data_IF_634755911856
#
_entry.id   IF_634755911856
#
_cell.length_a   1.000
_cell.length_b   1.000
_cell.length_c   1.000
_cell.angle_alpha   90.00
_cell.angle_beta   90.00
_cell.angle_gamma   90.00
#
_symmetry.space_group_name_H-M   'P 1'
#
loop_
_entity.id
_entity.type
_entity.pdbx_description
1 polymer ?
#
# COMPACT_ATOMS: atom_id res chain seq x y z
N UNK A 1 49.17 15.25 11.00
CA UNK A 1 49.99 14.15 10.82
C UNK A 1 49.95 13.84 9.32
N UNK A 2 50.56 13.37 8.36
CA UNK A 2 50.41 12.88 7.02
C UNK A 2 50.57 11.14 7.22
N UNK A 3 50.10 10.25 6.18
CA UNK A 3 49.58 9.11 6.61
C UNK A 3 50.98 8.11 7.22
N UNK A 4 52.00 8.49 6.56
CA UNK A 4 53.66 7.64 7.04
C UNK A 4 53.91 7.39 8.20
N UNK A 5 53.93 9.42 8.59
CA UNK A 5 54.33 9.46 9.61
C UNK A 5 53.14 8.80 11.27
N UNK A 6 51.62 8.79 10.69
CA UNK A 6 51.14 8.05 11.34
C UNK A 6 50.87 6.55 11.34
N UNK A 7 51.14 6.06 10.60
CA UNK A 7 51.87 4.24 10.43
C UNK A 7 53.22 4.36 11.39
N UNK A 8 53.90 5.26 11.24
CA UNK A 8 55.45 4.99 12.14
C UNK A 8 55.18 4.90 13.24
N UNK A 9 54.47 6.33 13.78
CA UNK A 9 53.83 5.94 15.46
C UNK A 9 53.06 5.30 16.12
N UNK A 10 51.82 4.61 14.61
CA UNK A 10 50.71 3.79 15.94
C UNK A 10 51.13 2.30 16.38
N UNK A 11 52.19 1.93 15.82
CA UNK A 11 52.64 0.93 16.49
C UNK A 11 53.09 0.78 18.02
N UNK A 12 54.20 2.00 18.32
CA UNK A 12 54.54 2.20 19.02
C UNK A 12 53.59 2.76 20.39
N UNK A 13 52.51 3.68 20.22
CA UNK A 13 51.18 3.89 21.03
C UNK A 13 50.50 2.71 20.77
N UNK A 14 50.50 1.77 20.33
CA UNK A 14 50.06 0.53 20.58
C UNK A 14 50.64 -0.38 21.47
N UNK A 15 52.04 -0.67 21.42
CA UNK A 15 52.98 -1.55 22.30
C UNK A 15 52.53 -0.58 23.70
N UNK A 16 53.08 1.00 24.19
CA UNK A 16 52.45 1.85 25.26
C UNK A 16 50.98 1.60 25.74
N UNK A 17 49.63 1.38 24.91
CA UNK A 17 48.69 1.24 25.63
C UNK A 17 48.56 -0.30 26.27
N UNK A 18 48.83 -1.35 25.56
CA UNK A 18 48.71 -2.78 25.63
C UNK A 18 49.90 -3.17 26.91
N UNK A 19 50.28 -2.29 26.98
CA UNK A 19 51.53 -2.23 28.19
C UNK A 19 50.93 -1.65 29.61
N UNK A 20 49.68 -0.88 29.73
CA UNK A 20 48.93 -0.26 30.42
C UNK A 20 47.55 -0.07 30.49
N UNK A 21 46.68 -1.12 30.10
CA UNK A 21 45.54 -0.66 29.41
C UNK A 21 44.85 -0.05 30.29
N UNK A 22 44.96 -0.21 31.93
CA UNK A 22 43.92 0.88 32.33
C UNK A 22 44.24 2.39 32.12
N UNK A 23 45.22 2.65 31.53
CA UNK A 23 45.70 4.50 31.43
C UNK A 23 44.72 4.78 30.16
N UNK A 24 43.33 5.63 30.25
CA UNK A 24 43.02 6.53 29.80
C UNK A 24 43.56 7.35 28.75
N UNK A 25 44.15 8.15 29.32
CA UNK A 25 45.24 8.97 28.52
C UNK A 25 45.68 8.46 27.11
N UNK A 26 46.70 7.04 27.33
CA UNK A 26 47.28 6.34 26.52
C UNK A 26 46.17 5.80 25.34
N UNK A 27 45.26 5.22 26.15
CA UNK A 27 43.83 4.60 25.37
C UNK A 27 43.55 6.40 24.13
N UNK A 28 43.11 6.88 24.87
CA UNK A 28 42.96 7.60 24.21
C UNK A 28 43.35 8.71 23.06
N UNK A 29 44.79 8.71 23.44
CA UNK A 29 45.82 8.93 22.39
C UNK A 29 45.19 8.43 21.36
N UNK A 30 45.36 7.04 21.83
CA UNK A 30 45.46 5.53 20.26
C UNK A 30 44.77 5.36 19.73
N UNK A 31 43.58 5.98 20.40
CA UNK A 31 41.95 5.91 19.50
C UNK A 31 42.21 6.99 18.93
N UNK A 32 42.45 8.25 18.93
CA UNK A 32 42.39 9.52 17.72
C UNK A 32 43.32 9.87 17.24
N UNK A 33 44.33 9.26 17.06
CA UNK A 33 45.41 8.50 16.04
C UNK A 33 45.39 8.01 14.97
N UNK A 34 44.44 6.95 15.35
CA UNK A 34 43.74 5.55 14.96
C UNK A 34 43.00 6.66 13.97
N UNK A 35 41.99 7.53 14.34
CA UNK A 35 41.11 8.26 13.76
C UNK A 35 41.22 9.22 13.00
N UNK A 36 42.32 9.63 13.32
CA UNK A 36 43.43 10.28 11.74
C UNK A 36 43.89 9.79 10.59
N UNK A 37 44.24 8.49 10.97
CA UNK A 37 44.88 7.59 9.85
C UNK A 37 43.10 7.42 8.92
N UNK A 38 42.02 6.83 9.93
CA UNK A 38 41.23 6.57 9.21
C UNK A 38 40.40 7.67 8.51
N UNK A 39 40.00 8.97 8.92
CA UNK A 39 40.32 9.79 7.44
C UNK A 39 40.58 9.81 6.28
N UNK A 40 42.00 9.62 6.50
CA UNK A 40 42.95 9.47 5.12
C UNK A 40 42.40 8.10 4.71
N UNK A 41 42.20 6.96 4.88
CA UNK A 41 41.79 6.13 4.52
C UNK A 41 40.50 6.16 3.66
N UNK A 42 39.43 6.59 4.39
CA UNK A 42 37.79 7.06 3.86
C UNK A 42 37.89 8.20 2.33
N UNK A 43 39.08 9.16 2.47
CA UNK A 43 39.34 9.87 1.52
C UNK A 43 39.79 9.30 0.02
N UNK A 44 40.68 8.20 0.52
CA UNK A 44 41.46 7.29 -0.52
C UNK A 44 40.42 6.36 -0.79
N UNK A 45 39.16 5.95 -0.14
CA UNK A 45 38.34 4.87 -0.50
C UNK A 45 38.65 3.41 -0.32
N UNK A 46 40.23 3.38 0.51
CA UNK A 46 40.53 2.08 1.26
C UNK A 46 39.51 1.72 2.38
N UNK A 47 38.60 0.99 1.82
CA UNK A 47 37.72 0.39 2.87
C UNK A 47 38.35 -0.74 3.19
N UNK A 48 39.07 -0.95 3.19
CA UNK A 48 40.14 -2.53 3.42
C UNK A 48 40.99 -1.75 4.77
N UNK A 49 41.75 -1.29 4.74
CA UNK A 49 42.37 -0.65 5.94
C UNK A 49 40.99 0.14 6.64
N UNK A 50 40.20 0.80 5.99
CA UNK A 50 39.19 1.35 7.29
C UNK A 50 38.52 0.21 8.19
N UNK A 51 38.40 -0.56 7.46
CA UNK A 51 37.41 -1.93 8.15
C UNK A 51 38.52 -1.87 9.53
N UNK A 52 40.16 -2.56 8.94
CA UNK A 52 40.45 -2.89 10.34
C UNK A 52 41.17 -1.84 11.50
N UNK A 53 41.43 -0.55 10.87
CA UNK A 53 41.54 0.55 11.67
C UNK A 53 40.17 0.75 12.28
N UNK A 54 39.00 0.33 11.92
CA UNK A 54 37.50 0.66 12.83
C UNK A 54 37.42 -0.12 14.12
N UNK A 55 37.91 -1.36 13.13
CA UNK A 55 37.76 -2.51 14.11
C UNK A 55 38.90 -2.38 15.36
N UNK A 56 39.71 -1.88 15.21
CA UNK A 56 41.08 -1.50 16.53
C UNK A 56 40.55 -0.88 16.96
N UNK A 57 39.79 0.48 16.68
CA UNK A 57 39.32 1.80 17.49
C UNK A 57 38.77 1.35 17.99
N UNK A 58 37.43 0.48 17.83
CA UNK A 58 36.40 -0.14 18.74
C UNK A 58 37.11 -0.65 19.63
N UNK A 59 38.30 -1.52 19.65
CA UNK A 59 38.75 -2.65 20.81
C UNK A 59 38.97 -1.57 22.09
N UNK A 60 39.46 -0.44 21.97
CA UNK A 60 40.55 0.74 22.29
C UNK A 60 39.53 2.19 23.21
N UNK A 61 37.90 1.82 22.52
CA UNK A 61 37.01 3.28 22.66
C UNK A 61 36.41 2.81 23.92
N UNK A 62 36.56 2.23 24.64
CA UNK A 62 35.64 2.18 26.06
C UNK A 62 36.57 3.27 27.26
N UNK A 63 35.55 3.99 27.52
CA UNK A 63 35.39 5.07 28.79
C UNK A 63 36.39 6.48 28.41
N UNK A 64 36.32 6.28 26.81
CA UNK A 64 36.66 7.30 25.87
C UNK A 64 35.67 7.83 25.28
N UNK A 65 35.78 9.78 25.96
CA UNK A 65 34.27 10.71 25.51
C UNK A 65 33.92 10.62 24.13
N UNK A 66 33.24 10.56 23.40
CA UNK A 66 33.18 11.16 21.92
C UNK A 66 33.03 9.47 21.08
N UNK A 67 33.38 8.23 21.58
CA UNK A 67 34.80 7.59 20.65
C UNK A 67 33.58 6.59 19.83
N UNK A 68 32.38 6.62 20.09
CA UNK A 68 31.16 5.47 19.67
C UNK A 68 30.53 6.58 18.76
N UNK A 69 30.05 7.69 18.82
CA UNK A 69 29.89 8.40 18.28
C UNK A 69 30.93 8.90 17.21
N UNK A 70 32.22 9.27 16.99
CA UNK A 70 33.59 9.02 15.74
C UNK A 70 33.18 7.43 15.00
N UNK A 71 33.38 6.69 15.50
CA UNK A 71 33.60 5.41 15.13
C UNK A 71 32.01 5.53 14.29
N UNK A 72 31.00 5.75 14.64
CA UNK A 72 29.64 5.63 13.73
C UNK A 72 29.81 6.54 12.39
N UNK A 73 30.15 7.85 12.64
CA UNK A 73 30.64 8.55 11.60
C UNK A 73 30.90 7.61 10.41
N UNK A 74 32.94 7.62 10.79
CA UNK A 74 33.17 7.48 9.90
C UNK A 74 32.41 6.23 9.42
N UNK A 75 31.85 4.46 9.82
CA UNK A 75 30.87 4.03 8.96
C UNK A 75 29.94 4.57 8.48
N UNK A 76 29.42 5.40 9.05
CA UNK A 76 28.39 6.37 8.20
C UNK A 76 28.71 6.65 6.46
N UNK A 77 29.86 7.52 6.74
CA UNK A 77 30.59 7.99 5.62
C UNK A 77 31.08 7.43 4.61
N UNK A 78 31.91 5.93 5.27
CA UNK A 78 32.08 4.69 4.13
C UNK A 78 30.42 4.20 3.50
N UNK A 79 29.47 4.32 4.13
CA UNK A 79 28.04 3.79 3.47
C UNK A 79 27.77 4.34 2.68
N UNK A 80 28.14 6.14 3.19
CA UNK A 80 27.20 6.79 2.47
C UNK A 80 28.09 7.13 0.96
N UNK A 81 29.76 6.61 0.73
CA UNK A 81 30.59 7.09 -0.60
C UNK A 81 30.92 6.21 -1.49
N UNK A 82 30.35 4.72 -0.79
CA UNK A 82 30.10 3.33 -1.36
C UNK A 82 28.61 3.20 -2.43
N UNK A 83 28.89 3.49 -3.91
CA UNK A 83 27.62 3.69 -4.88
C UNK A 83 28.06 1.86 -5.18
N UNK A 84 27.06 0.85 -5.50
CA UNK A 84 26.99 -0.60 -5.12
C UNK A 84 28.10 -1.23 -4.36
N UNK A 85 27.77 -1.22 -2.53
CA UNK A 85 28.44 -1.71 -1.86
C UNK A 85 28.81 -3.24 -1.75
N UNK A 86 29.36 -4.10 -1.63
CA UNK A 86 29.72 -5.22 -1.42
C UNK A 86 28.83 -5.99 -0.38
N UNK A 87 28.01 -7.02 -0.40
CA UNK A 87 26.80 -6.33 0.84
C UNK A 87 28.29 -7.62 2.21
N UNK A 88 28.87 -8.36 1.96
CA UNK A 88 29.80 -8.41 2.96
C UNK A 88 30.46 -7.46 3.66
N UNK A 89 30.91 -6.41 3.09
CA UNK A 89 31.24 -4.70 3.23
C UNK A 89 30.43 -4.54 4.42
N UNK A 90 29.20 -4.04 3.80
CA UNK A 90 27.85 -3.75 5.02
C UNK A 90 27.93 -4.85 5.87
N UNK A 91 27.98 -5.94 5.94
CA UNK A 91 27.81 -6.51 6.89
C UNK A 91 28.93 -6.55 8.18
N UNK A 92 30.50 -6.53 7.74
CA UNK A 92 31.11 -6.14 8.80
C UNK A 92 31.10 -4.70 9.45
N UNK A 93 30.77 -3.55 8.46
CA UNK A 93 30.26 -2.65 9.68
C UNK A 93 29.36 -2.20 10.60
N UNK A 94 28.01 -3.50 9.70
CA UNK A 94 27.09 -3.53 10.96
C UNK A 94 27.32 -4.54 12.12
N UNK A 95 28.40 -5.23 12.09
CA UNK A 95 28.08 -5.87 13.13
C UNK A 95 29.65 -4.86 14.31
N UNK A 96 30.15 -4.19 13.55
CA UNK A 96 31.26 -2.92 14.69
C UNK A 96 30.03 -2.09 15.28
N UNK A 97 28.70 -1.58 14.34
CA UNK A 97 27.56 -0.67 14.78
C UNK A 97 27.06 -1.48 15.91
N UNK A 98 26.50 -2.63 15.43
CA UNK A 98 25.94 -3.63 17.04
C UNK A 98 26.63 -3.28 18.01
N UNK A 99 28.30 -3.28 18.08
CA UNK A 99 28.89 -3.25 19.56
C UNK A 99 29.21 -2.03 20.09
N UNK A 100 29.07 -1.23 19.17
CA UNK A 100 28.99 0.51 19.93
C UNK A 100 27.92 0.94 20.66
N UNK A 101 27.81 1.86 21.64
CA UNK A 101 27.07 2.22 22.46
C UNK A 101 26.82 3.71 22.11
N UNK A 102 26.30 4.63 20.92
CA UNK A 102 26.48 5.92 20.85
C UNK A 102 25.29 6.81 21.46
N UNK A 103 25.47 7.60 21.43
CA UNK A 103 24.63 8.77 22.14
C UNK A 103 22.87 8.50 21.14
N UNK A 104 21.72 8.17 22.17
CA UNK A 104 20.27 8.40 21.54
C UNK A 104 19.31 9.16 22.40
N UNK A 105 18.52 9.83 21.62
CA UNK A 105 17.96 9.96 19.93
C UNK A 105 19.21 11.07 19.24
N UNK A 106 19.77 10.85 18.23
CA UNK A 106 21.11 11.35 18.19
C UNK A 106 20.72 11.93 16.19
N UNK A 107 21.73 12.51 15.52
CA UNK A 107 21.38 12.71 14.38
C UNK A 107 22.56 11.62 13.45
N UNK A 108 23.32 11.17 14.53
CA UNK A 108 23.61 9.87 14.00
C UNK A 108 22.74 8.49 13.56
N UNK A 109 22.03 8.55 14.73
CA UNK A 109 21.06 7.32 14.87
C UNK A 109 20.26 7.43 13.39
N UNK A 110 19.67 8.73 13.17
CA UNK A 110 18.95 9.38 11.96
C UNK A 110 19.88 9.15 11.18
N UNK A 111 20.98 9.61 10.63
CA UNK A 111 22.28 9.29 9.42
C UNK A 111 21.74 7.99 9.10
N UNK A 112 22.20 6.70 10.04
CA UNK A 112 22.62 5.80 10.04
C UNK A 112 21.26 4.72 9.78
N UNK A 113 20.13 5.21 9.97
CA UNK A 113 18.82 4.25 9.89
C UNK A 113 18.57 4.89 8.18
N UNK A 114 18.72 6.08 7.97
CA UNK A 114 18.34 6.86 6.84
C UNK A 114 19.30 5.92 5.18
N UNK A 115 20.54 5.72 6.16
CA UNK A 115 21.70 5.05 4.98
C UNK A 115 21.40 3.70 4.67
N UNK A 116 21.13 2.89 6.31
CA UNK A 116 21.02 1.80 5.99
C UNK A 116 20.01 1.17 5.36
N UNK A 117 18.72 1.91 5.67
CA UNK A 117 17.57 1.80 4.26
C UNK A 117 17.58 2.14 2.92
N UNK A 118 18.91 3.07 2.66
CA UNK A 118 19.14 3.26 0.71
C UNK A 118 20.00 2.13 0.37
N UNK A 119 20.50 1.35 1.22
CA UNK A 119 21.67 0.51 0.93
C UNK A 119 20.62 -0.94 0.89
N UNK A 120 20.24 -1.34 2.04
CA UNK A 120 19.71 -2.79 2.64
C UNK A 120 18.58 -3.31 1.20
N UNK A 121 18.89 -4.38 0.88
CA UNK A 121 18.74 -5.14 -0.12
C UNK A 121 17.29 -6.56 0.46
N UNK A 122 17.26 -6.59 1.27
CA UNK A 122 16.74 -7.55 2.40
C UNK A 122 17.02 -8.00 3.30
N UNK A 123 18.13 -7.75 3.40
CA UNK A 123 19.46 -9.09 3.90
C UNK A 123 18.90 -8.49 5.52
N UNK A 124 19.23 -10.02 6.15
CA UNK A 124 18.94 -10.26 7.71
C UNK A 124 19.82 -9.05 8.67
N UNK A 125 20.83 -8.70 8.56
CA UNK A 125 21.79 -7.82 9.30
C UNK A 125 21.16 -6.57 9.61
N UNK A 126 20.02 -6.17 8.85
CA UNK A 126 18.79 -4.97 9.41
C UNK A 126 18.05 -5.35 10.05
N UNK A 127 17.36 -6.26 10.34
CA UNK A 127 16.88 -6.89 11.35
C UNK A 127 18.05 -6.78 12.73
N UNK A 128 18.80 -7.47 12.94
CA UNK A 128 19.88 -7.72 13.88
C UNK A 128 20.27 -6.26 14.00
N UNK A 129 20.85 -5.09 13.27
CA UNK A 129 21.01 -3.93 13.99
C UNK A 129 20.28 -3.51 14.61
N UNK A 130 18.83 -3.02 14.12
CA UNK A 130 17.69 -2.26 14.73
C UNK A 130 17.24 -3.39 15.70
N UNK A 131 17.34 -4.49 15.80
CA UNK A 131 17.14 -5.37 17.14
C UNK A 131 18.81 -5.02 18.70
N UNK A 132 19.63 -4.66 18.07
CA UNK A 132 20.51 -4.35 18.77
C UNK A 132 20.45 -3.05 18.98
N UNK A 133 20.08 -1.95 18.46
CA UNK A 133 20.38 -0.42 18.25
C UNK A 133 18.67 -0.09 19.24
N UNK A 134 17.68 -0.71 18.74
CA UNK A 134 16.32 -0.54 19.37
C UNK A 134 15.74 0.56 18.07
N UNK A 135 14.39 0.75 18.38
CA UNK A 135 13.38 1.69 17.62
C UNK A 135 13.00 3.06 18.30
N UNK A 136 13.05 3.03 19.30
CA UNK A 136 12.71 4.11 20.31
C UNK A 136 13.26 5.84 20.25
N UNK A 137 14.59 5.67 19.18
CA UNK A 137 15.36 6.84 19.41
C UNK A 137 15.28 7.48 17.90
N UNK A 138 13.99 7.31 17.32
CA UNK A 138 13.97 8.69 16.42
C UNK A 138 13.78 9.83 16.90
N UNK A 139 14.21 10.89 16.31
CA UNK A 139 13.99 12.51 16.16
C UNK A 139 12.86 12.61 15.51
N UNK A 140 12.23 13.67 16.30
CA UNK A 140 10.88 14.31 16.01
C UNK A 140 10.83 14.45 14.46
N UNK A 141 12.21 14.91 13.82
CA UNK A 141 12.13 15.14 12.41
C UNK A 141 12.08 13.67 11.63
N UNK A 142 12.49 12.70 12.09
CA UNK A 142 11.77 11.44 11.59
C UNK A 142 10.83 10.63 11.59
N UNK A 143 10.08 11.61 12.26
CA UNK A 143 8.33 11.22 12.68
C UNK A 143 7.78 12.13 11.56
N UNK A 144 8.21 12.85 11.04
CA UNK A 144 7.74 13.93 10.01
C UNK A 144 7.08 13.15 8.76
N UNK A 145 6.07 13.16 7.97
CA UNK A 145 6.43 13.19 6.48
C UNK A 145 6.99 14.02 5.44
N UNK A 146 7.65 13.52 4.53
CA UNK A 146 8.41 14.78 3.58
C UNK A 146 7.70 14.41 2.22
N UNK A 147 7.92 15.22 1.39
CA UNK A 147 8.10 15.40 0.18
C UNK A 147 9.10 15.20 -0.82
N UNK A 148 9.34 14.27 -1.75
CA UNK A 148 10.51 14.38 -3.01
C UNK A 148 9.75 14.27 -4.11
N UNK A 149 9.92 15.13 -5.05
CA UNK A 149 9.34 15.20 -6.28
C UNK A 149 7.76 15.05 -6.43
N UNK A 150 7.33 15.78 -5.87
CA UNK A 150 5.63 15.76 -5.72
C UNK A 150 5.19 14.40 -5.72
N UNK A 151 5.97 13.54 -4.54
CA UNK A 151 5.44 12.51 -4.08
C UNK A 151 5.78 12.60 -2.34
N UNK A 152 4.76 12.10 -1.76
CA UNK A 152 4.38 12.08 -0.03
C UNK A 152 5.45 10.82 0.24
N UNK A 153 6.46 11.32 1.31
CA UNK A 153 7.50 9.93 1.78
C UNK A 153 7.05 9.91 2.92
N UNK A 154 6.66 9.13 3.19
CA UNK A 154 6.58 8.68 5.03
C UNK A 154 7.50 8.72 5.96
N UNK A 155 7.16 9.00 7.19
CA UNK A 155 8.31 9.41 8.33
C UNK A 155 9.51 8.00 8.20
N UNK A 156 10.61 8.52 8.52
CA UNK A 156 11.66 7.21 8.41
C UNK A 156 11.39 6.46 9.43
N UNK A 157 10.93 6.72 10.76
CA UNK A 157 10.28 5.73 11.41
C UNK A 157 9.71 4.47 11.03
N UNK A 158 8.80 4.86 10.48
CA UNK A 158 7.32 3.94 10.05
C UNK A 158 8.51 3.46 8.60
N UNK A 159 9.73 3.97 7.73
CA UNK A 159 9.20 3.52 6.48
C UNK A 159 10.88 1.85 7.07
N UNK A 160 11.21 2.07 8.46
CA UNK A 160 12.60 1.14 9.14
C UNK A 160 11.20 0.10 9.54
N UNK A 161 10.17 -0.05 10.37
CA UNK A 161 9.66 -0.79 10.39
C UNK A 161 8.76 -1.32 9.19
N UNK A 162 8.22 -0.76 8.64
CA UNK A 162 7.95 -1.61 7.07
C UNK A 162 9.10 -2.14 6.21
N UNK A 163 10.52 -1.64 6.59
CA UNK A 163 11.35 -2.77 5.84
C UNK A 163 11.63 -3.95 6.38
N UNK A 164 11.41 -3.69 8.09
CA UNK A 164 12.16 -4.77 9.03
C UNK A 164 10.72 -5.76 8.97
N UNK A 165 9.41 -5.36 8.77
CA UNK A 165 8.11 -6.35 8.36
C UNK A 165 8.58 -6.67 7.49
N UNK A 166 8.83 -6.46 6.35
CA UNK A 166 9.06 -7.10 5.18
C UNK A 166 10.14 -7.79 5.05
N UNK A 167 10.95 -7.59 5.68
CA UNK A 167 12.92 -8.81 5.88
C UNK A 167 12.45 -10.33 6.67
N UNK A 168 11.45 -9.83 7.78
CA UNK A 168 10.92 -10.94 8.45
C UNK A 168 9.49 -11.69 8.07
N UNK A 169 8.75 -10.97 7.42
CA UNK A 169 7.74 -11.85 6.54
C UNK A 169 8.70 -12.82 5.34
N UNK A 170 9.59 -12.13 4.46
CA UNK A 170 10.19 -13.01 3.38
C UNK A 170 10.63 -13.72 4.37
N UNK A 171 11.76 -14.04 5.05
CA UNK A 171 12.57 -14.80 5.23
C UNK A 171 11.73 -15.85 7.10
N UNK A 172 10.31 -15.67 6.37
CA UNK A 172 9.48 -16.37 7.70
C UNK A 172 10.13 -16.63 8.68
N UNK A 173 11.12 -15.43 9.85
CA UNK A 173 11.26 -15.63 10.65
C UNK A 173 10.40 -15.15 12.27
N UNK A 174 9.58 -16.46 12.25
CA UNK A 174 8.71 -16.18 13.00
C UNK A 174 8.73 -16.07 14.56
N UNK A 175 10.16 -16.01 15.00
CA UNK A 175 9.95 -15.88 16.38
C UNK A 175 10.00 -14.86 16.49
N UNK A 176 10.18 -14.00 15.25
CA UNK A 176 10.21 -12.58 15.58
C UNK A 176 8.77 -11.71 15.16
N UNK A 177 7.83 -11.98 15.07
CA UNK A 177 6.32 -11.52 14.49
C UNK A 177 5.47 -10.88 15.50
N UNK A 178 5.70 -11.19 16.85
CA UNK A 178 4.94 -10.88 17.74
C UNK A 178 6.07 -9.29 17.99
N UNK A 179 6.98 -9.43 18.16
CA UNK A 179 8.09 -8.35 18.30
C UNK A 179 7.39 -6.95 17.11
N UNK A 180 7.68 -7.46 15.80
CA UNK A 180 7.48 -6.51 15.04
C UNK A 180 6.00 -6.04 15.03
N UNK A 181 5.11 -6.77 15.07
CA UNK A 181 3.67 -6.76 15.34
C UNK A 181 3.51 -5.36 16.56
N UNK A 182 3.76 -5.59 17.58
CA UNK A 182 3.91 -4.73 18.49
C UNK A 182 4.44 -3.22 18.14
N UNK A 183 5.11 -3.39 17.54
CA UNK A 183 5.54 -1.76 16.48
C UNK A 183 5.26 -0.77 16.14
N UNK A 184 4.67 -2.01 14.76
CA UNK A 184 3.19 -1.83 13.38
C UNK A 184 2.27 -1.19 14.52
N UNK A 185 1.80 -1.88 15.55
CA UNK A 185 0.47 -1.53 16.33
C UNK A 185 0.84 -0.29 17.52
N UNK A 186 1.93 0.05 17.72
CA UNK A 186 2.00 1.38 18.43
C UNK A 186 2.29 2.76 17.07
N UNK A 187 2.48 2.49 16.12
CA UNK A 187 2.58 3.50 15.16
C UNK A 187 0.88 3.76 14.31
N UNK A 188 0.48 2.27 14.22
CA UNK A 188 -0.94 2.73 12.84
C UNK A 188 -1.79 4.03 13.95
N UNK A 189 -2.26 4.34 15.09
CA UNK A 189 -2.84 5.25 15.83
C UNK A 189 -2.25 6.79 15.20
N UNK A 190 -1.01 6.92 14.94
CA UNK A 190 0.07 7.82 14.84
C UNK A 190 -0.21 7.95 13.44
N UNK A 191 0.16 7.10 12.52
CA UNK A 191 -0.23 6.83 11.22
C UNK A 191 -1.57 6.38 10.43
N UNK A 192 -2.83 6.42 10.66
CA UNK A 192 -3.80 5.93 10.35
C UNK A 192 -3.93 5.67 8.86
N UNK A 193 -3.17 6.77 8.27
CA UNK A 193 -3.12 6.67 6.68
C UNK A 193 -2.43 5.98 6.12
N UNK A 194 -1.45 5.35 6.74
CA UNK A 194 -0.13 4.36 6.34
C UNK A 194 -0.52 3.28 5.42
N UNK A 195 -0.94 2.80 4.44
CA UNK A 195 -1.52 1.54 3.99
C UNK A 195 -0.34 0.59 4.06
N UNK A 196 1.08 1.33 3.94
CA UNK A 196 1.91 -0.02 3.95
C UNK A 196 2.09 -1.06 5.52
N UNK A 197 2.10 0.00 6.42
CA UNK A 197 1.36 -0.38 7.95
C UNK A 197 0.87 -1.63 7.85
N UNK A 198 -0.73 -1.30 7.71
CA UNK A 198 -1.96 -1.79 7.36
C UNK A 198 -1.28 -3.44 6.62
N UNK A 199 -0.92 -2.96 5.26
CA UNK A 199 -0.12 -3.95 4.71
C UNK A 199 0.70 -5.18 5.52
N UNK A 200 1.74 -5.07 6.05
CA UNK A 200 2.42 -5.59 6.21
C UNK A 200 1.64 -6.45 7.96
N UNK A 201 0.86 -5.73 8.62
CA UNK A 201 0.28 -6.16 10.13
C UNK A 201 -0.65 -7.13 9.13
N UNK A 202 -1.47 -7.18 8.09
CA UNK A 202 -2.11 -8.43 7.58
C UNK A 202 -1.08 -9.56 7.15
N UNK A 203 -0.33 -8.94 6.39
CA UNK A 203 0.65 -10.18 6.05
C UNK A 203 1.27 -11.03 7.34
N UNK A 204 1.72 -10.74 8.44
CA UNK A 204 2.05 -11.29 10.10
C UNK A 204 1.18 -12.14 10.18
N UNK A 205 -0.18 -11.24 10.45
CA UNK A 205 -1.31 -11.95 10.69
C UNK A 205 -1.69 -13.31 9.66
N UNK A 206 -1.46 -12.77 8.93
CA UNK A 206 -1.95 -14.35 7.56
C UNK A 206 -0.58 -15.73 7.80
N UNK A 207 0.63 -15.02 8.04
CA UNK A 207 1.43 -15.83 8.98
C UNK A 207 1.27 -16.84 10.08
N UNK A 208 0.15 -15.63 11.03
CA UNK A 208 0.01 -16.04 12.10
C UNK A 208 -1.47 -17.03 11.96
N UNK A 209 -1.98 -17.44 11.10
CA UNK A 209 -3.31 -18.22 10.57
C UNK A 209 -4.33 -17.32 11.56
N UNK A 210 -4.31 -15.77 11.54
CA UNK A 210 -5.15 -14.90 12.56
C UNK A 210 -6.10 -14.33 11.08
N UNK A 211 -6.68 -15.16 10.40
CA UNK A 211 -7.38 -14.98 9.29
C UNK A 211 -8.18 -13.65 8.90
N UNK A 212 -9.04 -13.85 9.77
CA UNK A 212 -10.19 -12.64 10.03
C UNK A 212 -9.34 -11.60 10.02
N UNK A 213 -8.64 -11.06 11.03
CA UNK A 213 -7.75 -10.04 11.29
C UNK A 213 -7.06 -9.55 10.02
N UNK A 214 -6.40 -10.58 9.66
CA UNK A 214 -6.03 -10.04 8.26
C UNK A 214 -6.72 -9.77 7.28
N UNK A 215 -7.94 -10.52 6.42
CA UNK A 215 -8.91 -9.83 5.87
C UNK A 215 -9.16 -8.16 5.88
N UNK A 216 -9.10 -8.00 7.62
CA UNK A 216 -9.50 -6.77 7.72
C UNK A 216 -8.62 -5.76 7.63
N UNK A 217 -7.38 -5.68 7.90
CA UNK A 217 -5.76 -4.98 7.21
C UNK A 217 -6.19 -4.96 6.39
N UNK A 218 -6.28 -6.55 5.10
CA UNK A 218 -6.24 -5.76 3.73
C UNK A 218 -7.48 -5.05 3.15
N UNK A 219 -8.48 -5.28 3.71
CA UNK A 219 -9.62 -4.79 3.04
C UNK A 219 -9.78 -3.27 3.48
N UNK A 220 -8.80 -3.02 4.18
CA UNK A 220 -8.89 -1.25 4.49
C UNK A 220 -7.53 -0.65 3.82
N UNK A 221 -6.70 -1.67 3.20
CA UNK A 221 -6.07 -0.74 2.10
C UNK A 221 -6.45 -1.04 0.44
N UNK A 222 -7.52 -2.21 0.39
CA UNK A 222 -8.42 -2.16 -0.69
C UNK A 222 -9.21 -0.81 -1.05
N UNK A 223 -9.72 -0.47 0.30
CA UNK A 223 -10.72 0.75 0.40
C UNK A 223 -10.08 2.12 -0.42
N UNK A 224 -8.54 2.36 0.07
CA UNK A 224 -7.80 3.14 -0.84
C UNK A 224 -7.04 3.51 -1.63
N UNK A 225 -6.73 1.50 -2.37
CA UNK A 225 -5.82 1.24 -3.57
C UNK A 225 -6.47 0.19 -4.27
N UNK A 226 -8.17 0.45 -4.90
CA UNK A 226 -8.94 -0.95 -5.06
C UNK A 226 -8.39 -1.24 -6.57
N UNK A 227 -7.44 -0.19 -7.29
CA UNK A 227 -6.90 -1.11 -8.59
C UNK A 227 -5.65 -1.70 -8.37
N UNK A 228 -5.02 -2.33 -7.47
CA UNK A 228 -3.53 -2.88 -6.83
C UNK A 228 -3.91 -4.13 -6.90
N UNK A 229 -3.16 -4.86 -8.09
CA UNK A 229 -4.03 -5.73 -7.96
C UNK A 229 -3.33 -6.78 -6.62
N UNK A 230 -2.36 -6.78 -6.09
CA UNK A 230 -1.38 -7.64 -5.17
C UNK A 230 -2.58 -6.98 -3.64
N UNK A 231 -3.16 -6.30 -3.53
CA UNK A 231 -4.12 -6.42 -2.86
C UNK A 231 -5.08 -7.35 -2.77
N UNK A 232 -5.64 -7.37 -3.94
CA UNK A 232 -6.69 -8.67 -3.90
C UNK A 232 -6.32 -9.95 -4.13
N UNK A 233 -5.06 -9.97 -4.42
CA UNK A 233 -4.02 -11.34 -4.43
C UNK A 233 -3.63 -11.76 -3.18
N UNK A 234 -3.20 -10.92 -1.99
CA UNK A 234 -3.19 -10.63 -0.73
C UNK A 234 -4.73 -11.53 -0.10
N UNK A 235 -5.70 -10.47 -0.69
CA UNK A 235 -6.90 -10.75 -0.08
C UNK A 235 -7.37 -12.35 -0.53
N UNK A 236 -7.06 -12.77 -1.68
CA UNK A 236 -7.58 -14.01 -1.93
C UNK A 236 -6.02 -15.79 -1.04
N UNK A 237 -5.29 -14.41 -0.68
CA UNK A 237 -4.48 -15.52 0.29
C UNK A 237 -5.08 -16.39 1.56
N UNK A 238 -5.22 -14.98 2.21
CA UNK A 238 -6.45 -15.22 3.55
C UNK A 238 -7.55 -16.27 3.33
N UNK A 239 -8.28 -16.96 2.23
CA UNK A 239 -9.42 -17.73 2.17
C UNK A 239 -8.50 -19.28 1.89
N UNK A 240 -7.46 -19.16 1.36
CA UNK A 240 -6.90 -20.25 0.30
C UNK A 240 -6.97 -21.67 1.34
N UNK A 241 -7.32 -21.61 3.08
CA UNK A 241 -7.57 -22.84 3.65
C UNK A 241 -9.24 -23.12 3.97
N UNK A 242 -9.77 -21.75 3.81
CA UNK A 242 -11.38 -22.08 4.06
C UNK A 242 -12.16 -22.39 2.93
N UNK A 243 -12.03 -21.66 1.34
CA UNK A 243 -13.10 -21.17 0.35
C UNK A 243 -11.78 -21.00 -1.33
N UNK A 244 -11.41 -22.29 -1.37
CA UNK A 244 -10.82 -22.02 -2.80
C UNK A 244 -11.56 -21.86 -3.94
N UNK A 245 -12.40 -21.63 -3.81
CA UNK A 245 -13.36 -20.97 -5.35
C UNK A 245 -13.32 -19.28 -5.26
N UNK A 246 -13.22 -18.76 -3.66
CA UNK A 246 -12.69 -17.28 -3.61
C UNK A 246 -11.47 -17.14 -3.80
N UNK A 247 -10.40 -17.82 -3.11
CA UNK A 247 -9.22 -17.98 -3.70
C UNK A 247 -8.93 -17.61 -5.03
N UNK A 248 -9.83 -18.75 -5.96
CA UNK A 248 -9.19 -18.55 -7.25
C UNK A 248 -10.50 -16.86 -7.53
N UNK A 249 -11.07 -16.91 -7.05
CA UNK A 249 -12.18 -15.54 -7.81
C UNK A 249 -11.07 -14.44 -7.58
N UNK A 250 -10.36 -14.05 -6.57
CA UNK A 250 -9.67 -13.33 -5.86
C UNK A 250 -8.46 -13.18 -6.97
N UNK A 251 -7.71 -14.75 -7.41
CA UNK A 251 -6.58 -14.27 -7.99
C UNK A 251 -6.76 -13.93 -9.36
N UNK A 252 -8.22 -14.51 -9.74
CA UNK A 252 -8.17 -14.05 -10.98
C UNK A 252 -8.84 -12.64 -11.55
N UNK A 253 -9.29 -11.76 -9.92
CA UNK A 253 -9.19 -10.36 -10.54
C UNK A 253 -8.42 -10.04 -9.86
N UNK A 254 -7.24 -10.18 -9.17
CA UNK A 254 -5.86 -9.81 -9.47
C UNK A 254 -4.86 -9.54 -10.50
N UNK A 255 -5.06 -10.84 -11.50
CA UNK A 255 -4.91 -10.99 -12.42
C UNK A 255 -5.26 -10.00 -13.86
N UNK A 256 -6.69 -10.21 -13.54
CA UNK A 256 -7.55 -8.55 -14.28
C UNK A 256 -6.55 -6.99 -14.37
N UNK A 257 -6.63 -6.75 -12.94
CA UNK A 257 -6.34 -5.59 -12.57
C UNK A 257 -4.59 -5.62 -12.58
N UNK A 258 -3.77 -5.65 -12.82
CA UNK A 258 -2.18 -5.80 -13.16
C UNK A 258 -2.05 -5.64 -14.42
N UNK A 259 -1.31 -4.67 -14.72
CA UNK A 259 -0.56 -3.75 -16.28
C UNK A 259 0.86 -4.39 -16.47
N UNK A 260 1.38 -4.48 -15.46
CA UNK A 260 2.82 -5.40 -15.75
C UNK A 260 2.61 -6.53 -15.56
N UNK A 261 3.15 -7.72 -16.53
CA UNK A 261 3.60 -8.75 -16.18
C UNK A 261 4.41 -9.27 -15.51
N UNK A 262 5.79 -9.13 -15.57
CA UNK A 262 6.06 -9.04 -14.60
C UNK A 262 5.90 -9.19 -13.22
N UNK A 263 5.60 -8.85 -12.53
CA UNK A 263 4.47 -7.78 -11.59
C UNK A 263 3.32 -9.43 -10.85
N UNK A 264 3.25 -9.69 -12.20
CA UNK A 264 1.97 -10.73 -11.70
C UNK A 264 2.23 -12.38 -12.01
N UNK A 265 3.38 -12.56 -11.98
CA UNK A 265 4.15 -14.02 -11.90
C UNK A 265 3.85 -14.19 -10.91
N UNK A 266 4.37 -14.01 -9.40
CA UNK A 266 3.50 -14.39 -8.11
C UNK A 266 2.31 -15.17 -8.25
N UNK A 267 1.81 -13.66 -8.39
CA UNK A 267 -0.60 -14.35 -8.25
C UNK A 267 -0.47 -15.49 -9.50
N UNK A 268 0.00 -15.55 -10.79
CA UNK A 268 -0.44 -16.49 -11.68
C UNK A 268 -0.06 -17.66 -11.47
N UNK A 269 1.26 -17.91 -11.06
CA UNK A 269 2.18 -19.27 -10.05
C UNK A 269 1.23 -19.59 -8.95
N UNK A 270 0.59 -18.63 -8.47
CA UNK A 270 -0.41 -19.14 -7.05
C UNK A 270 -1.78 -19.93 -7.99
N UNK A 271 -2.04 -19.02 -8.81
CA UNK A 271 -3.21 -19.88 -9.75
C UNK A 271 -3.17 -20.71 -10.49
N UNK A 272 -2.01 -21.15 -10.99
CA UNK A 272 -1.73 -21.96 -11.76
C UNK A 272 -1.56 -23.41 -10.76
N UNK A 273 -0.71 -23.54 -9.52
CA UNK A 273 -1.12 -24.39 -8.75
C UNK A 273 -2.24 -24.38 -7.72
N UNK A 274 -3.41 -23.68 -7.79
CA UNK A 274 -4.61 -23.55 -7.28
C UNK A 274 -5.35 -24.89 -8.30
N UNK A 275 -5.74 -23.94 -9.50
CA UNK A 275 -6.13 -24.58 -10.33
C UNK A 275 -5.61 -26.21 -11.09
N UNK A 276 -4.59 -26.53 -10.98
CA UNK A 276 -3.46 -27.97 -11.02
C UNK A 276 -4.37 -28.68 -9.20
N UNK A 277 -4.19 -27.95 -8.07
CA UNK A 277 -4.94 -28.63 -6.68
C UNK A 277 -6.49 -29.38 -7.56
N UNK A 278 -7.34 -28.49 -8.53
CA UNK A 278 -8.44 -28.75 -8.64
C UNK A 278 -8.92 -29.00 -9.91
N UNK A 279 -7.68 -29.95 -10.44
CA UNK A 279 -7.96 -30.90 -11.67
C UNK A 279 -8.00 -30.27 -12.62
N UNK A 280 -8.02 -28.08 -12.93
CA UNK A 280 -8.15 -27.64 -13.87
C UNK A 280 -6.96 -28.07 -15.11
N UNK A 281 -6.62 -28.83 -15.49
CA UNK A 281 -5.10 -28.86 -15.63
C UNK A 281 -4.73 -28.23 -17.03
N UNK A 282 -6.14 -27.82 -17.87
CA UNK A 282 -6.55 -26.86 -18.76
C UNK A 282 -5.89 -25.60 -18.70
N UNK A 283 -6.27 -25.03 -17.47
CA UNK A 283 -5.97 -23.47 -17.30
C UNK A 283 -4.55 -23.40 -16.50
N UNK A 284 -4.44 -24.66 -15.72
CA UNK A 284 -3.42 -24.59 -15.00
C UNK A 284 -2.13 -24.73 -15.63
N UNK A 285 -2.32 -25.59 -17.24
CA UNK A 285 -1.00 -25.27 -18.22
C UNK A 285 -0.97 -23.74 -18.89
N UNK A 286 -2.08 -23.37 -19.01
CA UNK A 286 -2.11 -22.01 -20.05
C UNK A 286 -1.22 -20.91 -18.86
N UNK A 287 -1.61 -20.95 -17.70
CA UNK A 287 -0.91 -19.97 -16.58
C UNK A 287 0.33 -20.17 -16.39
N UNK A 288 0.94 -21.93 -16.36
CA UNK A 288 2.23 -22.12 -16.09
C UNK A 288 3.19 -21.73 -17.17
N UNK A 289 2.96 -22.22 -18.76
CA UNK A 289 3.14 -21.34 -19.60
C UNK A 289 3.65 -19.96 -19.79
N UNK A 290 2.49 -19.59 -19.40
CA UNK A 290 2.93 -17.69 -19.48
C UNK A 290 3.70 -17.48 -18.59
N UNK A 291 3.55 -18.05 -17.14
CA UNK A 291 5.29 -17.68 -15.93
C UNK A 291 6.11 -18.26 -16.82
N UNK A 292 6.47 -18.67 -17.15
CA UNK A 292 7.60 -19.54 -17.83
C UNK A 292 8.32 -18.42 -19.09
N UNK A 293 7.24 -18.14 -19.79
CA UNK A 293 7.24 -17.26 -21.26
C UNK A 293 8.27 -15.83 -20.48
N UNK A 294 7.52 -15.25 -19.06
CA UNK A 294 7.84 -13.71 -18.76
C UNK A 294 8.94 -14.31 -18.11
N UNK A 295 9.14 -14.89 -17.21
CA UNK A 295 10.58 -15.04 -16.89
C UNK A 295 11.87 -15.70 -17.95
N UNK A 296 12.00 -16.34 -19.07
CA UNK A 296 12.49 -16.35 -20.41
C UNK A 296 12.95 -14.57 -20.40
N UNK A 297 11.82 -13.99 -20.90
CA UNK A 297 12.18 -13.15 -21.41
C UNK A 297 12.41 -11.96 -20.69
N UNK A 298 12.48 -12.19 -19.51
CA UNK A 298 13.27 -11.29 -18.80
C UNK A 298 14.67 -11.81 -17.60
N UNK A 299 14.95 -12.68 -18.60
CA UNK A 299 16.41 -13.47 -17.72
C UNK A 299 16.18 -13.76 -16.78
N UNK A 300 14.69 -14.17 -16.25
CA UNK A 300 14.79 -14.28 -14.33
C UNK A 300 15.05 -15.99 -14.55
N UNK A 301 15.76 -16.60 -13.76
CA UNK A 301 15.38 -18.05 -13.29
C UNK A 301 14.36 -18.91 -13.06
N UNK A 302 13.82 -19.68 -14.08
CA UNK A 302 13.03 -20.52 -13.44
C UNK A 302 12.78 -21.48 -12.12
N UNK A 303 11.67 -21.07 -11.48
CA UNK A 303 11.98 -21.87 -9.93
C UNK A 303 11.67 -23.45 -9.98
N UNK A 304 12.37 -24.70 -9.07
CA UNK A 304 11.91 -25.90 -9.13
C UNK A 304 10.16 -26.42 -9.15
N UNK A 305 9.07 -25.23 -8.19
CA UNK A 305 8.29 -25.39 -8.30
C UNK A 305 7.42 -25.18 -9.51
N UNK A 306 7.85 -24.31 -10.51
CA UNK A 306 7.36 -23.98 -11.84
C UNK A 306 8.02 -25.29 -12.56
N UNK A 307 9.00 -25.71 -12.84
CA UNK A 307 9.15 -26.50 -13.34
C UNK A 307 8.52 -28.24 -12.80
N UNK A 308 8.59 -28.29 -12.01
CA UNK A 308 7.84 -29.30 -10.75
C UNK A 308 6.41 -29.81 -11.91
N UNK A 309 5.44 -28.38 -12.22
CA UNK A 309 4.16 -28.68 -12.26
C UNK A 309 4.33 -28.81 -14.11
N UNK A 310 5.16 -27.64 -14.97
CA UNK A 310 5.12 -28.04 -15.64
C UNK A 310 5.88 -29.55 -16.90
N UNK A 311 6.58 -30.33 -15.62
CA UNK A 311 6.94 -31.70 -16.56
C UNK A 311 6.34 -32.11 -15.78
N UNK A 312 4.99 -32.31 -15.19
CA UNK A 312 4.08 -33.55 -14.83
C UNK A 312 3.35 -34.15 -15.88
N UNK A 313 2.68 -35.10 -16.21
CA UNK A 313 2.19 -35.93 -16.81
C UNK A 313 1.07 -35.26 -17.43
N UNK A 314 0.19 -35.04 -16.61
CA UNK A 314 -1.01 -34.64 -16.38
C UNK A 314 -0.83 -33.25 -17.65
N UNK A 315 -0.07 -31.89 -16.85
CA UNK A 315 0.24 -30.45 -17.70
C UNK A 315 0.79 -31.09 -18.99
N UNK A 316 1.81 -31.66 -19.39
CA UNK A 316 2.06 -32.46 -20.76
C UNK A 316 0.95 -32.60 -21.77
N UNK A 317 -0.09 -33.55 -21.12
CA UNK A 317 -0.96 -33.99 -21.44
C UNK A 317 -2.60 -32.79 -21.85
N UNK A 318 -2.09 -32.73 -21.25
CA UNK A 318 -3.46 -31.42 -21.22
C UNK A 318 -3.52 -30.11 -22.75
N UNK A 319 -4.83 -30.06 -22.78
CA UNK A 319 -4.85 -28.84 -23.69
C UNK A 319 -4.78 -27.37 -23.39
N UNK A 320 -3.91 -26.52 -23.68
CA UNK A 320 -4.53 -24.98 -23.24
C UNK A 320 -5.33 -24.33 -23.63
N UNK A 321 -6.13 -23.77 -22.53
CA UNK A 321 -6.87 -22.96 -22.30
C UNK A 321 -6.89 -21.82 -23.17
N UNK A 322 -7.83 -20.97 -24.09
CA UNK A 322 -7.51 -20.27 -25.40
C UNK A 322 -7.62 -18.83 -24.32
N UNK A 323 -9.17 -19.43 -24.16
CA UNK A 323 -9.85 -17.86 -23.89
C UNK A 323 -9.40 -16.99 -21.75
N UNK A 324 -8.33 -17.54 -21.53
CA UNK A 324 -7.60 -17.03 -20.03
C UNK A 324 -8.67 -15.75 -19.46
N UNK A 325 -9.09 -14.89 -20.53
CA UNK A 325 -9.37 -13.69 -20.47
C UNK A 325 -10.77 -13.91 -19.80
N UNK A 326 -11.61 -14.80 -20.60
CA UNK A 326 -12.93 -15.20 -19.99
C UNK A 326 -13.01 -15.68 -19.14
N UNK A 327 -12.29 -17.01 -18.98
CA UNK A 327 -12.06 -17.93 -17.28
C UNK A 327 -12.18 -16.10 -15.99
N UNK A 328 -11.04 -15.13 -16.17
CA UNK A 328 -10.76 -14.61 -15.35
C UNK A 328 -11.67 -13.85 -15.18
N UNK A 329 -12.99 -13.43 -15.85
CA UNK A 329 -13.91 -12.25 -15.85
C UNK A 329 -14.99 -12.98 -15.18
N UNK A 330 -15.26 -14.16 -15.93
CA UNK A 330 -16.47 -15.07 -14.78
C UNK A 330 -16.19 -15.56 -13.89
N UNK A 331 -15.05 -15.59 -13.43
CA UNK A 331 -14.39 -15.99 -12.12
C UNK A 331 -14.65 -15.18 -11.67
N UNK A 332 -14.47 -13.98 -11.55
CA UNK A 332 -13.67 -12.89 -10.34
C UNK A 332 -15.01 -12.24 -10.13
N UNK A 333 -16.58 -12.53 -9.99
CA UNK A 333 -17.57 -11.74 -9.81
C UNK A 333 -17.85 -11.85 -7.92
N UNK A 334 -17.33 -12.73 -7.41
CA UNK A 334 -17.58 -13.28 -6.24
C UNK A 334 -16.58 -12.43 -5.50
N UNK A 335 -15.32 -12.27 -5.77
CA UNK A 335 -14.05 -11.07 -4.79
C UNK A 335 -15.05 -9.75 -5.05
N UNK A 336 -15.76 -9.52 -5.78
CA UNK A 336 -15.81 -7.94 -5.97
C UNK A 336 -17.12 -8.01 -4.73
N UNK A 337 -18.07 -8.76 -4.90
CA UNK A 337 -19.32 -8.74 -3.41
C UNK A 337 -18.56 -9.35 -2.28
N UNK A 338 -17.35 -9.95 -1.75
CA UNK A 338 -17.11 -9.60 -0.43
C UNK A 338 -16.24 -8.26 -0.33
N UNK A 339 -15.27 -7.56 -1.12
CA UNK A 339 -14.98 -6.29 -1.03
C UNK A 339 -16.03 -5.48 -0.99
N UNK A 340 -17.78 -5.28 -1.09
CA UNK A 340 -18.63 -4.97 -1.66
C UNK A 340 -19.14 -4.62 -0.26
N UNK A 341 -19.30 -5.76 0.38
CA UNK A 341 -20.03 -6.18 2.32
C UNK A 341 -19.35 -5.29 3.20
N UNK A 342 -18.16 -4.94 2.91
CA UNK A 342 -17.95 -3.66 4.27
C UNK A 342 -18.33 -2.31 3.48
N UNK A 343 -18.97 -1.99 2.72
CA UNK A 343 -19.88 -0.88 2.49
C UNK A 343 -21.52 -0.96 2.62
N UNK A 344 -22.12 0.20 3.02
CA UNK A 344 -23.66 0.36 3.10
C UNK A 344 -24.65 0.37 2.10
N UNK A 345 -25.30 -0.54 1.95
CA UNK A 345 -26.05 -0.73 0.72
C UNK A 345 -27.81 0.27 0.94
N UNK A 346 -28.04 0.58 -0.50
CA UNK A 346 -29.40 0.79 -0.54
C UNK A 346 -29.83 1.16 -1.94
N UNK A 347 -30.91 0.86 -2.23
CA UNK A 347 -31.84 1.28 -3.12
C UNK A 347 -32.54 2.32 -3.15
N UNK A 348 -31.73 3.06 -4.62
CA UNK A 348 -32.57 4.30 -5.02
C UNK A 348 -32.33 4.68 -6.13
N UNK A 349 -32.77 6.21 -6.75
CA UNK A 349 -33.11 6.10 -8.00
C UNK A 349 -31.79 7.34 -8.54
N UNK A 350 -31.77 7.73 -9.88
CA UNK A 350 -30.46 8.40 -10.08
C UNK A 350 -31.10 9.71 -10.26
N UNK A 351 -30.76 10.42 -9.79
CA UNK A 351 -31.61 12.08 -9.98
C UNK A 351 -31.00 13.24 -10.68
N UNK A 352 -29.48 12.93 -11.20
CA UNK A 352 -28.90 13.53 -11.92
C UNK A 352 -27.45 13.35 -12.54
N UNK A 353 -27.00 13.06 -13.15
CA UNK A 353 -25.97 12.62 -14.13
C UNK A 353 -24.49 13.93 -14.84
N UNK A 354 -23.57 14.22 -14.26
CA UNK A 354 -22.47 14.72 -14.80
C UNK A 354 -21.44 14.48 -15.55
N UNK A 355 -22.45 14.51 -16.78
CA UNK A 355 -21.21 13.66 -17.87
C UNK A 355 -20.17 14.05 -18.57
N UNK A 356 -19.59 15.98 -18.19
CA UNK A 356 -18.35 15.67 -18.70
C UNK A 356 -17.06 15.04 -17.08
N UNK A 357 -18.23 15.10 -16.12
CA UNK A 357 -17.21 13.82 -15.09
C UNK A 357 -18.00 13.19 -14.65
N UNK A 358 -18.54 12.61 -15.56
CA UNK A 358 -18.55 10.81 -15.49
C UNK A 358 -19.12 10.77 -13.46
N UNK A 359 -20.06 11.59 -13.22
CA UNK A 359 -20.55 11.45 -11.83
C UNK A 359 -22.11 11.22 -12.28
N UNK A 360 -22.72 10.30 -11.25
CA UNK A 360 -24.15 10.41 -11.13
C UNK A 360 -24.27 10.06 -9.55
N UNK A 361 -25.69 10.96 -9.10
CA UNK A 361 -26.25 11.24 -7.97
C UNK A 361 -27.18 10.43 -7.94
N UNK A 362 -27.39 9.29 -6.83
CA UNK A 362 -28.37 8.36 -6.54
C UNK A 362 -28.88 8.98 -5.24
N UNK A 363 -29.94 9.04 -5.07
CA UNK A 363 -31.02 9.77 -4.12
C UNK A 363 -31.51 8.25 -3.79
N UNK A 364 -31.62 7.93 -2.43
CA UNK A 364 -31.93 6.38 -1.17
C UNK A 364 -32.70 6.77 -0.59
N UNK A 365 -32.87 8.33 -0.08
CA UNK A 365 -33.41 8.70 1.30
C UNK A 365 -33.75 10.12 1.23
N UNK A 366 -35.16 10.72 1.70
CA UNK A 366 -35.56 12.24 1.71
C UNK A 366 -34.61 13.52 1.88
N UNK A 367 -33.48 12.81 2.55
CA UNK A 367 -32.22 13.75 2.54
C UNK A 367 -30.72 12.91 2.31
N UNK A 368 -30.99 11.82 1.52
CA UNK A 368 -29.44 11.25 1.41
C UNK A 368 -29.50 10.76 -0.10
N UNK A 369 -28.37 11.10 -0.61
CA UNK A 369 -28.00 11.23 -2.02
C UNK A 369 -26.52 11.03 -1.69
N UNK A 370 -26.12 9.53 -2.26
CA UNK A 370 -24.51 9.52 -3.22
C UNK A 370 -24.36 10.14 -4.02
N UNK A 371 -22.40 10.39 -4.50
CA UNK A 371 -22.25 10.49 -5.49
C UNK A 371 -21.70 9.56 -5.86
N UNK A 372 -21.48 9.12 -7.08
CA UNK A 372 -20.79 7.37 -7.42
C UNK A 372 -20.10 7.89 -9.06
N UNK A 373 -18.92 7.44 -9.07
CA UNK A 373 -18.19 7.24 -10.61
C UNK A 373 -18.91 6.40 -11.50
N UNK A 374 -19.14 6.98 -12.67
CA UNK A 374 -19.91 5.84 -13.88
C UNK A 374 -18.89 5.30 -14.66
N UNK A 375 -18.45 4.11 -15.36
CA UNK A 375 -17.91 4.00 -16.29
C UNK A 375 -18.28 4.54 -17.84
N UNK A 376 -17.86 5.12 -18.73
CA UNK A 376 -18.20 5.57 -19.99
C UNK A 376 -19.10 4.40 -20.62
N UNK A 377 -18.89 3.20 -20.54
CA UNK A 377 -19.87 2.06 -21.21
C UNK A 377 -20.79 1.73 -20.72
N UNK A 378 -21.46 2.31 -19.31
CA UNK A 378 -22.38 2.49 -18.62
C UNK A 378 -23.27 3.05 -19.48
N UNK A 379 -24.57 2.49 -19.89
CA UNK A 379 -25.65 3.43 -20.43
C UNK A 379 -26.50 3.44 -19.19
N UNK A 380 -26.29 4.50 -18.33
CA UNK A 380 -27.00 4.77 -16.97
C UNK A 380 -28.03 6.40 -16.86
N UNK A 381 -28.95 6.54 -17.07
CA UNK A 381 -30.06 7.62 -16.97
C UNK A 381 -30.59 8.20 -16.05
N UNK A 382 -31.09 9.38 -15.95
CA UNK A 382 -31.87 9.66 -14.94
C UNK A 382 -33.16 9.21 -14.66
N UNK A 383 -34.00 8.23 -13.69
CA UNK A 383 -34.84 7.55 -13.54
C UNK A 383 -34.37 6.61 -13.16
N UNK A 384 -33.35 5.82 -13.55
CA UNK A 384 -32.52 4.67 -13.37
C UNK A 384 -32.75 4.10 -11.86
N UNK A 385 -33.23 3.08 -11.27
CA UNK A 385 -33.62 2.70 -10.30
C UNK A 385 -31.93 1.55 -9.80
N UNK A 386 -31.22 2.36 -8.88
CA UNK A 386 -30.11 1.07 -8.58
C UNK A 386 -29.85 0.89 -6.93
N UNK A 387 -29.35 0.10 -7.07
CA UNK A 387 -28.59 -0.76 -5.90
C UNK A 387 -27.34 0.06 -6.18
N UNK A 388 -27.37 0.62 -4.29
CA UNK A 388 -25.87 1.37 -4.23
C UNK A 388 -24.96 1.47 -3.15
N UNK A 389 -23.76 0.70 -3.37
CA UNK A 389 -22.98 0.72 -2.37
C UNK A 389 -22.12 2.01 -2.10
N UNK A 390 -22.15 2.43 -0.44
CA UNK A 390 -21.39 3.49 -0.58
C UNK A 390 -21.11 3.35 1.02
N UNK A 391 -20.52 4.76 1.43
CA UNK A 391 -19.45 5.20 2.32
C UNK A 391 -19.90 6.35 3.11
N UNK A 392 -20.33 6.20 4.17
CA UNK A 392 -20.82 7.61 5.02
C UNK A 392 -19.13 8.44 5.38
N UNK A 393 -19.59 9.56 5.03
CA UNK A 393 -17.78 10.59 5.21
C UNK A 393 -18.71 11.86 5.65
N UNK A 394 -18.17 11.76 7.40
CA UNK A 394 -18.34 13.43 7.61
C UNK A 394 -17.72 14.80 6.69
N UNK A 395 -18.09 15.47 6.64
CA UNK A 395 -17.33 16.58 5.87
C UNK A 395 -17.67 18.11 6.49
N UNK A 396 -17.08 18.65 7.18
CA UNK A 396 -17.11 20.35 7.93
C UNK A 396 -18.29 19.63 8.86
N UNK A 397 -18.86 18.56 9.54
CA UNK A 397 -20.31 18.41 10.07
C UNK A 397 -21.07 18.25 9.48
N UNK A 398 -21.05 18.28 7.68
CA UNK A 398 -22.60 17.62 7.13
C UNK A 398 -21.82 15.60 6.52
N UNK A 399 -22.84 15.03 7.29
CA UNK A 399 -22.88 13.38 6.35
C UNK A 399 -22.47 13.79 4.99
N UNK A 400 -21.86 12.94 4.21
CA UNK A 400 -21.77 13.46 2.77
C UNK A 400 -21.32 11.03 2.35
N UNK A 401 -22.28 10.95 1.53
CA UNK A 401 -22.17 9.90 0.56
C UNK A 401 -21.49 9.37 -0.28
N UNK A 402 -20.43 8.86 -0.41
CA UNK A 402 -19.73 8.08 -1.52
C UNK A 402 -20.10 7.14 -2.11
N UNK A 403 -20.80 6.83 -3.38
CA UNK A 403 -20.68 5.76 -3.76
C UNK A 403 -19.15 4.95 -4.52
N UNK A 404 -19.23 3.64 -3.63
CA UNK A 404 -18.22 3.00 -4.34
C UNK A 404 -18.97 1.91 -5.97
N UNK A 405 -19.85 0.86 -5.76
CA UNK A 405 -20.09 0.57 -6.90
C UNK A 405 -22.09 0.61 -6.60
N UNK A 406 -22.25 0.79 -7.94
CA UNK A 406 -24.08 0.75 -8.18
C UNK A 406 -24.33 -0.71 -9.49
N UNK A 407 -25.61 -0.73 -9.40
CA UNK A 407 -26.06 -1.65 -10.16
C UNK A 407 -27.63 -1.78 -10.41
N UNK A 408 -27.91 -1.97 -11.76
CA UNK A 408 -29.21 -1.42 -11.81
C UNK A 408 -29.84 -2.45 -11.59
N UNK A 409 -31.71 -2.09 -10.75
CA UNK A 409 -32.75 -2.29 -10.68
C UNK A 409 -33.56 -2.48 -11.44
N UNK A 410 -34.52 -3.45 -11.67
CA UNK A 410 -35.34 -3.74 -12.44
C UNK A 410 -36.67 -3.42 -11.96
N UNK A 411 -36.94 -3.62 -10.97
CA UNK A 411 -37.95 -3.32 -9.73
C UNK A 411 -37.52 -3.00 -8.11
N UNK A 412 -38.12 -1.39 -7.70
CA UNK A 412 -37.98 -1.27 -6.54
C UNK A 412 -38.69 0.41 -6.84
N UNK A 413 -39.44 0.35 -5.52
CA UNK A 413 -40.60 1.42 -4.99
C UNK A 413 -39.96 2.45 -4.23
N UNK A 414 -39.97 3.70 -3.77
CA UNK A 414 -40.07 4.53 -2.88
C UNK A 414 -41.12 5.65 -3.03
N UNK A 415 -40.51 5.97 -1.04
CA UNK A 415 -42.04 6.78 -1.02
C UNK A 415 -41.44 8.51 -1.34
N UNK A 416 -40.71 8.51 -1.82
CA UNK A 416 -39.86 9.49 -2.14
C UNK A 416 -39.94 9.81 -3.35
N UNK A 417 -39.96 8.87 -4.25
CA UNK A 417 -40.33 9.14 -5.87
C UNK A 417 -42.32 8.67 -6.17
N UNK A 418 -42.43 9.87 -7.41
CA UNK A 418 -43.67 9.72 -7.92
C UNK A 418 -43.86 10.10 -9.01
N UNK A 419 -44.79 9.28 -10.00
CA UNK A 419 -45.01 10.13 -11.49
C UNK A 419 -46.36 11.51 -11.16
N UNK A 420 -46.17 12.66 -11.88
CA UNK A 420 -46.92 13.66 -11.46
C UNK A 420 -47.63 14.00 -12.92
N UNK A 421 -48.89 13.99 -13.14
CA UNK A 421 -49.09 14.51 -14.45
C UNK A 421 -49.84 15.50 -14.54
N UNK A 422 -50.24 17.32 -14.96
CA UNK A 422 -50.76 17.97 -14.94
C UNK A 422 -50.21 19.29 -15.85
N UNK A 423 -51.00 20.00 -15.84
CA UNK A 423 -50.69 21.28 -16.87
C UNK A 423 -49.21 21.87 -15.83
N UNK A 424 -48.32 21.93 -16.82
CA UNK A 424 -47.39 23.05 -16.64
C UNK A 424 -47.45 24.64 -16.46
N UNK A 425 -47.23 25.15 -15.33
CA UNK A 425 -47.27 26.48 -15.08
C UNK A 425 -45.80 27.06 -15.08
N UNK A 426 -45.06 27.85 -16.30
CA UNK A 426 -43.65 28.57 -16.36
C UNK A 426 -43.62 29.92 -15.68
N UNK A 427 -43.12 29.98 -14.55
CA UNK A 427 -42.47 31.07 -14.12
C UNK A 427 -41.91 32.10 -15.13
N UNK A 428 -42.77 33.73 -14.93
CA UNK A 428 -42.49 34.37 -16.39
C UNK A 428 -41.08 34.93 -16.51
N UNK A 429 -40.31 34.63 -15.96
CA UNK A 429 -38.61 34.50 -16.18
C UNK A 429 -38.36 33.10 -17.19
N UNK A 430 -39.11 32.40 -17.48
CA UNK A 430 -39.03 31.10 -18.34
C UNK A 430 -37.80 30.09 -17.85
N UNK A 431 -37.42 30.29 -16.75
CA UNK A 431 -36.31 29.98 -15.95
C UNK A 431 -36.73 28.73 -14.95
N UNK A 432 -37.88 28.33 -14.63
CA UNK A 432 -38.49 27.08 -13.72
C UNK A 432 -39.77 27.33 -14.23
N UNK A 433 -40.47 26.44 -14.08
CA UNK A 433 -41.92 25.88 -14.01
C UNK A 433 -42.53 25.19 -12.45
N UNK A 434 -44.21 24.79 -12.50
CA UNK A 434 -44.74 23.93 -11.79
C UNK A 434 -45.46 23.29 -12.37
N UNK A 435 -45.72 21.61 -11.77
CA UNK A 435 -47.06 21.05 -12.07
C UNK A 435 -47.07 20.63 -10.47
N UNK A 436 -48.54 20.60 -10.47
CA UNK A 436 -49.04 20.11 -9.01
C UNK A 436 -48.16 20.57 -8.37
N UNK A 437 -47.46 21.90 -7.80
CA UNK A 437 -46.78 21.90 -6.84
C UNK A 437 -45.21 20.71 -6.76
N UNK A 438 -44.95 20.24 -7.88
CA UNK A 438 -43.78 19.96 -8.26
C UNK A 438 -43.11 21.02 -8.62
N UNK A 439 -41.43 21.20 -8.50
CA UNK A 439 -41.01 22.19 -9.15
C UNK A 439 -39.78 21.76 -10.27
N UNK A 440 -40.09 22.45 -11.36
CA UNK A 440 -39.33 21.99 -12.52
C UNK A 440 -38.18 23.31 -12.90
N UNK A 441 -37.10 21.96 -13.14
CA UNK A 441 -35.88 23.07 -13.29
C UNK A 441 -35.36 23.75 -14.53
N UNK A 442 -35.30 24.05 -15.56
CA UNK A 442 -34.85 24.91 -16.27
C UNK A 442 -34.21 23.72 -17.95
N UNK A 443 -33.53 23.43 -16.96
CA UNK A 443 -32.93 22.20 -18.01
C UNK A 443 -34.52 21.13 -18.27
N UNK A 444 -35.19 21.28 -18.00
CA UNK A 444 -36.44 20.29 -18.06
C UNK A 444 -37.41 21.26 -18.79
N UNK A 445 -37.63 22.47 -18.26
CA UNK A 445 -38.44 23.47 -18.86
C UNK A 445 -38.12 23.88 -20.01
N UNK A 446 -37.10 24.07 -20.63
CA UNK A 446 -36.39 24.58 -21.95
C UNK A 446 -37.12 23.62 -23.34
N UNK A 447 -37.57 22.03 -22.57
CA UNK A 447 -38.10 21.64 -23.80
C UNK A 447 -39.61 21.67 -23.88
N UNK A 448 -40.09 22.70 -23.29
CA UNK A 448 -41.61 22.40 -23.27
C UNK A 448 -42.35 23.49 -23.16
N UNK A 449 -43.96 23.93 -23.29
CA UNK A 449 -44.80 24.98 -23.98
C UNK A 449 -45.40 24.96 -22.34
N UNK A 450 -45.62 26.43 -22.09
CA UNK A 450 -46.43 26.84 -20.96
C UNK A 450 -47.37 26.49 -21.17
N UNK A 451 -48.78 25.95 -20.25
CA UNK A 451 -50.18 24.85 -20.25
C UNK A 451 -50.43 23.86 -21.10
N UNK A 452 -48.44 22.99 -21.26
CA UNK A 452 -49.23 21.55 -22.02
C UNK A 452 -49.42 21.18 -20.53
N UNK A 453 -50.15 19.83 -20.86
CA UNK A 453 -50.11 18.78 -20.19
C UNK A 453 -48.68 17.62 -20.24
N UNK A 454 -48.28 17.73 -19.04
CA UNK A 454 -46.72 16.93 -19.10
C UNK A 454 -46.89 15.97 -17.72
N UNK A 455 -46.41 15.25 -18.09
CA UNK A 455 -45.83 13.69 -17.03
C UNK A 455 -44.19 13.73 -16.85
N UNK A 456 -44.53 13.85 -15.93
CA UNK A 456 -42.81 13.95 -15.09
C UNK A 456 -42.75 12.92 -13.74
N UNK A 457 -41.45 12.28 -13.84
CA UNK A 457 -41.20 11.77 -12.90
C UNK A 457 -40.77 12.81 -11.65
N UNK A 458 -41.00 12.88 -10.46
CA UNK A 458 -40.40 13.46 -9.32
C UNK A 458 -39.74 12.79 -8.12
N UNK A 459 -39.03 13.51 -7.43
CA UNK A 459 -38.52 12.73 -6.37
C UNK A 459 -38.91 13.96 -5.13
N UNK A 460 -38.86 13.49 -3.35
CA UNK A 460 -38.74 14.67 -2.31
C UNK A 460 -37.51 14.42 -1.95
N UNK A 461 -37.11 15.98 -1.96
CA UNK A 461 -35.94 16.43 -1.29
C UNK A 461 -35.98 17.59 -0.33
N UNK A 462 -34.60 17.31 0.76
CA UNK A 462 -35.13 17.89 1.48
C UNK A 462 -33.96 19.86 0.43
N UNK A 463 -34.75 20.77 0.30
CA UNK A 463 -33.89 21.98 -0.25
C UNK A 463 -33.07 22.82 0.99
N UNK A 464 -31.72 22.73 0.70
CA UNK A 464 -30.96 23.20 1.64
C UNK A 464 -30.90 25.14 1.92
N UNK A 465 -31.38 25.28 0.73
CA UNK A 465 -31.34 26.91 0.49
C UNK A 465 -32.92 27.31 1.35
N UNK A 466 -33.60 26.59 1.27
CA UNK A 466 -35.24 27.18 1.60
C UNK A 466 -35.13 26.24 3.05
N UNK A 467 -34.38 25.32 3.30
CA UNK A 467 -34.82 24.85 5.05
C UNK A 467 -36.19 24.12 4.75
N UNK A 468 -36.67 23.65 3.77
CA UNK A 468 -37.66 23.07 3.76
C UNK A 468 -37.94 21.69 2.81
N UNK A 469 -38.56 20.78 2.71
CA UNK A 469 -38.86 19.70 1.51
C UNK A 469 -39.95 20.09 0.98
N UNK A 470 -39.29 19.84 -0.37
CA UNK A 470 -40.32 19.63 -1.73
C UNK A 470 -40.30 18.87 -3.25
N UNK A 471 -41.04 18.53 -3.36
CA UNK A 471 -41.21 17.86 -4.81
C UNK A 471 -40.26 18.09 -6.09
N UNK A 472 -39.67 17.51 -6.70
CA UNK A 472 -38.93 18.13 -7.76
C UNK A 472 -38.50 17.35 -9.12
N UNK A 473 -39.23 17.31 -10.11
CA UNK A 473 -39.16 17.06 -11.11
C UNK A 473 -38.03 16.86 -11.57
N UNK A 474 -37.51 15.31 -11.95
CA UNK A 474 -36.15 14.87 -12.26
C UNK A 474 -35.83 14.28 -14.01
N UNK A 475 -37.04 13.69 -14.44
CA UNK A 475 -37.00 13.86 -15.84
C UNK A 475 -38.58 13.67 -16.32
N UNK A 476 -38.69 13.99 -17.42
CA UNK A 476 -39.86 13.86 -18.51
C UNK A 476 -40.49 12.54 -18.99
N UNK A 477 -41.52 11.80 -18.54
CA UNK A 477 -41.88 10.60 -18.68
C UNK A 477 -42.53 10.80 -20.46
N UNK A 478 -42.38 10.11 -21.24
CA UNK A 478 -42.48 10.47 -22.76
C UNK A 478 -44.00 9.46 -22.67
N UNK A 479 -44.65 10.10 -22.81
CA UNK A 479 -45.81 9.17 -23.45
C UNK A 479 -45.77 8.92 -24.73
#
# INVERSE_FOLDING_TARGET
MNKNELLEILPELKKATDADPTDSRKRAEYFWRLNDLEKIYLEENDYSNSEKIILEQNRYSEGINNSANSIGWNIYKHLKSAENVDGQKVYNFINILTSIDFEKPSILYSQLAWILLKINNEETWFLEYFKSVGLNDFSQKDRLTSEFNGRKISPLEVRVVQKLAKIIEKNEISSEYDWILKHIESLLPKYPNEVWLKYHKGKLLLLLNKLKEARAMILEVLKKQKSQFWAWSFLGETFENENLDLTKSFLCKAVLLGNDEKMLLGTRLKLAQLLFREKDYSRAKSEILKVIEIRKSSGFKIGEDILKISESKVIKEAVEERNMKEFYKSSSSNAEDIFLEQFNEAAGIVTNILKERNIAFIQFDKNKTASVKIAKSINLEVGDKCRIFYEEVNNRGEKKYNGVKYEKLANAEFDFVKEVKGMLKLHPSGNFGFIDNVFIHSSICSQLKDGNEVSVLAVYEFNKKKNEFGWKGIKLIKN
#
